data_IF_387809829535
#
_entry.id   IF_387809829535
#
_cell.length_a   1.000
_cell.length_b   1.000
_cell.length_c   1.000
_cell.angle_alpha   90.00
_cell.angle_beta   90.00
_cell.angle_gamma   90.00
#
_symmetry.space_group_name_H-M   'P 1'
#
loop_
_entity.id
_entity.type
_entity.pdbx_description
1 polymer ?
#
# COMPACT_ATOMS: atom_id res chain seq x y z
N UNK A 1 -26.58 -29.31 -7.19
CA UNK A 1 -26.03 -29.32 -5.54
C UNK A 1 -25.11 -28.62 -5.02
N UNK A 2 -25.40 -27.08 -5.07
CA UNK A 2 -24.27 -26.27 -4.70
C UNK A 2 -24.16 -26.89 -3.08
N UNK A 3 -22.62 -27.32 -2.77
CA UNK A 3 -22.19 -27.95 -1.61
C UNK A 3 -21.56 -26.51 -1.29
N UNK A 4 -22.52 -25.84 -0.23
CA UNK A 4 -22.87 -24.72 0.80
C UNK A 4 -21.33 -25.05 1.01
N UNK A 5 -20.01 -24.42 0.98
CA UNK A 5 -18.76 -24.69 1.76
C UNK A 5 -18.91 -23.68 2.86
N UNK A 6 -18.54 -24.24 3.83
CA UNK A 6 -19.03 -23.79 5.27
C UNK A 6 -17.30 -23.31 5.41
N UNK A 7 -17.10 -22.00 4.89
CA UNK A 7 -15.99 -21.47 5.17
C UNK A 7 -15.68 -21.05 6.73
N UNK A 8 -16.15 -21.41 8.02
CA UNK A 8 -15.96 -21.46 9.03
C UNK A 8 -15.11 -23.02 9.68
N UNK A 9 -15.51 -23.92 8.65
CA UNK A 9 -14.92 -25.28 8.93
C UNK A 9 -13.98 -25.56 8.21
N UNK A 10 -13.54 -24.46 6.75
CA UNK A 10 -12.21 -24.48 6.23
C UNK A 10 -11.13 -23.78 7.10
N UNK A 11 -11.70 -22.46 7.55
CA UNK A 11 -10.88 -21.67 8.52
C UNK A 11 -10.66 -22.91 9.95
N UNK A 12 -11.29 -23.49 10.49
CA UNK A 12 -10.99 -24.78 12.02
C UNK A 12 -10.10 -25.56 11.10
N UNK A 13 -10.29 -26.27 9.86
CA UNK A 13 -8.98 -27.18 9.47
C UNK A 13 -8.11 -26.81 9.14
N UNK A 14 -7.93 -25.89 8.29
CA UNK A 14 -6.49 -25.44 8.02
C UNK A 14 -5.19 -25.05 9.33
N UNK A 15 -3.87 -25.45 9.18
CA UNK A 15 -3.23 -25.23 9.99
C UNK A 15 -2.04 -25.47 9.88
N UNK A 16 -0.90 -25.39 10.65
CA UNK A 16 0.36 -24.79 10.32
C UNK A 16 1.55 -25.62 9.33
N UNK A 17 0.53 -27.35 9.25
CA UNK A 17 1.42 -27.76 8.35
C UNK A 17 0.99 -27.31 7.02
N UNK A 18 -0.32 -26.83 6.70
CA UNK A 18 -0.37 -26.52 5.45
C UNK A 18 0.53 -25.42 5.18
N UNK A 19 0.50 -24.15 6.33
CA UNK A 19 1.57 -23.28 5.93
C UNK A 19 3.20 -23.90 5.40
N UNK A 20 3.42 -24.97 6.01
CA UNK A 20 4.86 -25.09 6.50
C UNK A 20 4.66 -25.56 4.92
N UNK A 21 4.27 -26.69 4.35
CA UNK A 21 3.90 -27.10 2.63
C UNK A 21 3.94 -26.23 2.15
N UNK A 22 3.51 -25.54 2.30
CA UNK A 22 3.37 -23.99 1.26
C UNK A 22 4.73 -23.41 0.95
N UNK A 23 5.26 -23.16 2.33
CA UNK A 23 7.12 -22.65 2.43
C UNK A 23 7.98 -23.93 1.53
N UNK A 24 7.70 -24.91 1.76
CA UNK A 24 8.98 -26.02 1.20
C UNK A 24 8.56 -25.98 0.04
N UNK A 25 6.82 -25.62 -1.30
CA UNK A 25 6.81 -25.31 -2.70
C UNK A 25 7.42 -24.08 -2.45
N UNK A 26 7.66 -23.56 -1.92
CA UNK A 26 8.10 -21.67 -2.05
C UNK A 26 9.75 -21.66 -2.26
N UNK A 27 10.60 -22.90 -1.57
CA UNK A 27 11.95 -23.09 -1.60
C UNK A 27 12.58 -22.59 -3.04
N UNK A 28 13.73 -21.82 -3.05
CA UNK A 28 13.87 -21.52 -3.67
C UNK A 28 13.05 -20.63 -4.97
N UNK A 29 12.20 -20.21 -5.00
CA UNK A 29 11.81 -19.64 -5.75
C UNK A 29 11.00 -18.05 -5.13
N UNK A 30 10.64 -18.25 -3.85
CA UNK A 30 10.68 -17.20 -2.78
C UNK A 30 12.01 -16.41 -2.38
N UNK A 31 11.76 -15.34 -2.72
CA UNK A 31 13.13 -14.68 -1.52
C UNK A 31 12.89 -14.92 0.04
N UNK A 32 13.40 -14.81 1.16
CA UNK A 32 13.54 -14.88 2.26
C UNK A 32 13.93 -13.65 2.26
N UNK A 33 12.84 -12.46 2.86
CA UNK A 33 13.01 -11.47 2.77
C UNK A 33 13.26 -10.77 4.29
N UNK A 34 14.67 -9.80 3.71
CA UNK A 34 15.16 -9.44 5.73
C UNK A 34 14.12 -8.84 6.44
N UNK A 35 14.53 -8.72 7.87
CA UNK A 35 13.53 -8.42 8.79
C UNK A 35 14.22 -7.41 10.03
N UNK A 36 14.39 -5.70 8.94
CA UNK A 36 15.18 -5.03 9.34
C UNK A 36 14.84 -4.48 10.63
N UNK A 37 15.57 -4.05 11.37
CA UNK A 37 15.36 -2.66 12.68
C UNK A 37 14.97 -1.59 12.03
N UNK A 38 14.75 -0.93 13.45
CA UNK A 38 14.00 0.47 12.97
C UNK A 38 14.07 1.37 13.95
N UNK A 39 14.68 1.85 14.23
CA UNK A 39 15.38 3.17 15.81
C UNK A 39 14.28 3.78 15.33
N UNK A 40 13.62 4.20 13.95
CA UNK A 40 12.86 5.56 13.91
C UNK A 40 11.73 5.26 14.12
N UNK A 41 11.23 3.96 13.72
CA UNK A 41 9.64 3.54 14.00
C UNK A 41 9.87 2.84 15.55
N UNK A 42 10.56 2.64 16.00
CA UNK A 42 10.98 2.46 17.57
C UNK A 42 10.71 3.59 18.37
N UNK A 43 11.49 4.49 18.43
CA UNK A 43 11.25 5.50 19.10
C UNK A 43 10.12 6.56 18.81
N UNK A 44 8.83 6.29 17.06
CA UNK A 44 8.11 6.97 17.37
C UNK A 44 6.68 6.17 18.45
N UNK A 45 6.88 5.30 18.16
CA UNK A 45 5.90 3.98 18.70
C UNK A 45 6.50 3.55 20.39
N UNK A 46 7.39 3.91 20.54
CA UNK A 46 7.90 3.12 21.83
C UNK A 46 8.04 2.01 22.07
N UNK A 47 8.21 1.08 20.93
CA UNK A 47 7.76 -0.18 20.80
C UNK A 47 9.49 -1.06 20.03
N UNK A 48 10.01 -1.79 20.66
CA UNK A 48 10.94 -2.30 19.38
C UNK A 48 10.52 -2.66 18.17
N UNK A 49 10.87 -2.20 16.77
CA UNK A 49 10.05 -2.36 15.64
C UNK A 49 11.42 -3.05 14.78
N UNK A 50 10.89 -3.71 13.77
CA UNK A 50 11.31 -4.37 12.55
C UNK A 50 10.59 -4.74 11.52
N UNK A 51 11.08 -4.26 9.94
CA UNK A 51 10.80 -3.87 8.85
C UNK A 51 10.27 -5.69 8.12
N UNK A 52 9.49 -6.05 8.01
CA UNK A 52 9.67 -7.18 6.84
C UNK A 52 9.35 -6.88 6.03
N UNK A 53 10.32 -6.78 5.10
CA UNK A 53 10.31 -6.15 3.90
C UNK A 53 10.47 -6.93 2.48
N UNK A 54 8.91 -7.19 2.18
CA UNK A 54 8.09 -8.09 1.23
C UNK A 54 8.05 -6.91 0.05
N UNK A 55 8.38 -5.54 0.00
CA UNK A 55 8.93 -4.68 -0.93
C UNK A 55 10.25 -5.09 -2.06
N UNK A 56 10.96 -5.89 -1.58
CA UNK A 56 12.17 -6.31 -1.57
C UNK A 56 12.15 -8.28 -2.65
N UNK A 57 10.84 -8.83 -2.11
CA UNK A 57 10.49 -9.78 -2.69
C UNK A 57 10.68 -9.06 -4.43
N UNK A 58 10.79 -11.01 -4.79
CA UNK A 58 11.21 -11.04 -6.99
C UNK A 58 10.30 -9.81 -7.39
N UNK A 59 8.72 -9.91 -7.33
CA UNK A 59 8.21 -8.68 -7.61
C UNK A 59 7.45 -7.67 -7.41
N UNK A 60 8.41 -7.14 -6.43
CA UNK A 60 8.66 -6.17 -5.67
C UNK A 60 7.41 -6.43 -4.23
N UNK A 61 6.59 -7.46 -4.69
CA UNK A 61 5.42 -7.99 -3.32
C UNK A 61 5.37 -9.22 -2.98
N UNK A 62 4.41 -9.59 -2.06
CA UNK A 62 4.39 -10.65 -1.67
C UNK A 62 3.41 -11.29 -2.00
N UNK A 63 3.10 -10.77 -3.32
CA UNK A 63 1.60 -11.90 -3.92
C UNK A 63 2.44 -12.80 -4.78
N UNK A 64 3.60 -12.97 -5.54
CA UNK A 64 4.12 -14.25 -5.63
C UNK A 64 4.04 -15.40 -4.88
N UNK A 65 4.15 -15.48 -3.57
CA UNK A 65 3.90 -16.25 -2.57
C UNK A 65 2.83 -17.45 -2.60
N UNK A 66 1.53 -16.87 -2.40
CA UNK A 66 0.41 -17.41 -2.77
C UNK A 66 0.10 -17.53 -4.27
N UNK A 67 0.23 -16.72 -4.79
CA UNK A 67 0.06 -17.16 -6.50
C UNK A 67 1.03 -18.65 -7.14
N UNK A 68 2.52 -18.73 -6.52
CA UNK A 68 2.99 -19.81 -6.93
C UNK A 68 2.41 -21.18 -6.02
N UNK A 69 2.19 -21.01 -4.94
CA UNK A 69 1.74 -22.17 -4.01
C UNK A 69 0.33 -22.54 -4.29
N UNK A 70 -0.18 -21.60 -5.17
CA UNK A 70 -1.49 -21.69 -5.76
C UNK A 70 -1.38 -22.91 -7.30
N UNK A 71 -0.70 -22.27 -7.86
CA UNK A 71 -0.18 -22.70 -9.34
C UNK A 71 0.84 -23.86 -9.66
N UNK A 72 1.55 -24.09 -8.35
CA UNK A 72 2.20 -25.21 -8.34
C UNK A 72 1.66 -26.45 -7.76
N UNK A 73 0.53 -26.47 -7.27
CA UNK A 73 -0.30 -27.24 -6.78
C UNK A 73 -1.64 -28.30 -8.21
N UNK A 74 -1.27 -27.42 -8.85
CA UNK A 74 -2.27 -27.69 -10.72
C UNK A 74 -2.23 -29.15 -10.99
N UNK A 75 -3.01 -29.83 -11.32
CA UNK A 75 -2.94 -31.19 -12.09
C UNK A 75 -2.41 -31.18 -13.49
N UNK A 76 -2.06 -31.62 -14.14
CA UNK A 76 -1.57 -31.92 -15.35
C UNK A 76 -2.39 -31.09 -16.41
N UNK A 77 -4.05 -31.70 -16.25
CA UNK A 77 -4.81 -31.04 -17.43
C UNK A 77 -5.18 -29.81 -16.78
N UNK A 78 -5.25 -29.37 -15.95
CA UNK A 78 -5.18 -28.19 -15.03
C UNK A 78 -4.21 -27.00 -15.67
N UNK A 79 -2.78 -27.66 -15.68
CA UNK A 79 -1.71 -26.91 -16.22
C UNK A 79 -1.65 -26.71 -17.81
N UNK A 80 -2.19 -27.64 -18.16
CA UNK A 80 -2.63 -27.59 -20.08
C UNK A 80 -3.36 -26.64 -20.07
N UNK A 81 -4.12 -26.15 -19.33
CA UNK A 81 -5.51 -25.08 -19.72
C UNK A 81 -4.86 -24.16 -19.46
N UNK A 82 -4.12 -23.74 -18.37
CA UNK A 82 -3.74 -22.29 -17.54
C UNK A 82 -4.74 -22.33 -16.71
N UNK A 83 -3.78 -20.95 -16.41
CA UNK A 83 -5.02 -19.80 -15.35
C UNK A 83 -4.49 -18.33 -15.83
N UNK A 84 -5.91 -17.71 -15.40
CA UNK A 84 -6.51 -16.55 -15.29
C UNK A 84 -6.49 -15.98 -13.91
N UNK A 85 -6.45 -14.47 -14.03
CA UNK A 85 -7.17 -13.52 -12.99
C UNK A 85 -7.61 -11.80 -13.40
N UNK A 86 -7.93 -11.51 -12.59
CA UNK A 86 -8.05 -9.87 -13.32
C UNK A 86 -7.37 -8.98 -12.19
N UNK A 87 -6.09 -8.17 -12.56
CA UNK A 87 -5.76 -7.51 -11.65
C UNK A 87 -4.29 -6.56 -12.25
N UNK A 88 -4.52 -5.22 -12.07
CA UNK A 88 -3.52 -4.47 -12.79
C UNK A 88 -1.99 -4.18 -12.18
N UNK A 89 -1.76 -4.64 -11.24
CA UNK A 89 -0.88 -4.64 -9.76
C UNK A 89 0.20 -5.90 -9.20
N UNK A 90 0.01 -5.55 -8.37
CA UNK A 90 0.93 -7.31 -7.79
C UNK A 90 0.95 -8.39 -7.98
N UNK A 91 -0.60 -8.76 -7.81
CA UNK A 91 -1.33 -9.90 -8.12
C UNK A 91 -1.03 -10.55 -9.47
N UNK A 92 -1.00 -9.58 -10.35
CA UNK A 92 -1.20 -9.81 -12.32
C UNK A 92 0.62 -10.48 -12.07
N UNK A 93 1.55 -9.53 -11.59
CA UNK A 93 2.98 -9.91 -11.68
C UNK A 93 2.98 -11.01 -10.60
N UNK A 94 2.67 -11.05 -9.62
CA UNK A 94 2.83 -12.67 -8.74
C UNK A 94 2.13 -13.89 -9.28
N UNK A 95 1.04 -14.10 -9.89
CA UNK A 95 0.60 -15.04 -11.08
C UNK A 95 1.73 -14.97 -12.52
N UNK A 96 2.29 -14.47 -13.14
CA UNK A 96 2.73 -14.13 -14.01
C UNK A 96 4.32 -14.75 -14.24
N UNK A 97 4.73 -14.05 -12.32
CA UNK A 97 6.33 -14.57 -12.33
C UNK A 97 5.93 -16.15 -11.90
N UNK A 98 4.96 -16.61 -11.52
CA UNK A 98 4.26 -17.89 -11.11
C UNK A 98 4.55 -18.90 -11.99
N UNK A 99 3.87 -18.50 -12.63
CA UNK A 99 3.28 -19.34 -14.24
C UNK A 99 4.39 -19.56 -15.10
N UNK A 100 5.36 -18.22 -15.34
CA UNK A 100 6.62 -18.80 -16.29
C UNK A 100 7.00 -19.44 -15.16
N UNK A 101 7.84 -19.66 -14.08
CA UNK A 101 8.56 -20.60 -13.47
C UNK A 101 8.48 -21.76 -13.76
N UNK A 102 6.71 -21.66 -13.34
CA UNK A 102 6.12 -23.22 -13.51
C UNK A 102 5.49 -24.24 -15.67
N UNK A 103 6.11 -22.77 -16.25
CA UNK A 103 6.21 -23.00 -17.39
C UNK A 103 4.65 -23.62 -17.62
N UNK A 104 3.84 -22.26 -17.13
CA UNK A 104 1.96 -22.39 -17.12
C UNK A 104 1.65 -21.38 -18.20
N UNK A 105 1.25 -21.36 -19.24
CA UNK A 105 0.07 -20.39 -19.24
C UNK A 105 -0.40 -19.63 -18.91
N UNK A 106 -0.25 -18.27 -18.60
CA UNK A 106 -1.02 -17.12 -17.58
C UNK A 106 -1.62 -16.36 -18.59
N UNK A 107 -3.11 -15.91 -18.42
CA UNK A 107 -3.89 -14.57 -18.98
C UNK A 107 -4.08 -14.01 -18.03
N UNK A 108 -4.04 -12.58 -17.70
CA UNK A 108 -4.12 -11.14 -16.90
C UNK A 108 -5.08 -10.29 -17.41
N UNK A 109 -6.42 -10.15 -17.24
CA UNK A 109 -7.23 -9.44 -17.53
C UNK A 109 -7.03 -7.75 -16.68
N UNK A 110 -6.43 -6.48 -17.57
CA UNK A 110 -6.67 -5.70 -17.02
C UNK A 110 -7.62 -4.33 -17.89
N UNK A 111 -8.06 -3.34 -16.98
CA UNK A 111 -9.15 -2.66 -17.55
C UNK A 111 -7.81 -1.65 -18.50
N UNK A 112 -8.55 -1.26 -19.84
CA UNK A 112 -8.05 -0.83 -20.73
C UNK A 112 -6.91 0.23 -20.85
N UNK A 113 -7.52 0.87 -19.49
CA UNK A 113 -6.97 2.40 -18.92
C UNK A 113 -5.60 1.94 -18.18
N UNK A 114 -5.46 0.83 -18.05
CA UNK A 114 -4.47 0.38 -17.21
C UNK A 114 -2.97 1.36 -17.81
N UNK A 115 -1.99 1.91 -17.14
CA UNK A 115 -1.09 2.19 -17.17
C UNK A 115 0.47 1.43 -18.42
N UNK A 116 1.02 2.01 -19.70
CA UNK A 116 1.42 1.13 -20.05
C UNK A 116 2.43 0.32 -19.51
N UNK A 117 3.38 1.02 -18.50
CA UNK A 117 4.42 0.37 -17.66
C UNK A 117 3.83 -1.07 -17.20
N UNK A 118 2.39 -0.89 -16.36
CA UNK A 118 2.04 -1.92 -15.44
C UNK A 118 1.67 -3.29 -16.55
N UNK A 119 1.38 -2.87 -17.97
CA UNK A 119 1.30 -3.95 -18.93
C UNK A 119 2.28 -4.51 -19.63
N UNK A 120 3.45 -3.64 -19.96
CA UNK A 120 4.25 -4.17 -20.12
C UNK A 120 5.39 -4.74 -19.22
N UNK A 121 5.10 -4.42 -18.06
CA UNK A 121 5.94 -5.14 -16.91
C UNK A 121 5.46 -6.79 -16.62
N UNK A 122 3.76 -6.92 -16.92
CA UNK A 122 3.51 -8.24 -16.59
C UNK A 122 3.62 -9.26 -18.10
N UNK A 123 3.61 -8.23 -19.18
CA UNK A 123 4.22 -9.28 -20.55
C UNK A 123 5.71 -9.88 -20.40
N UNK A 124 6.63 -8.84 -19.81
CA UNK A 124 7.84 -9.30 -19.65
C UNK A 124 7.75 -10.26 -18.61
N UNK A 125 7.26 -10.51 -18.28
CA UNK A 125 6.95 -11.67 -17.31
C UNK A 125 6.67 -13.32 -18.22
N UNK A 126 5.93 -13.08 -19.43
CA UNK A 126 5.49 -14.30 -19.94
C UNK A 126 4.12 -14.34 -20.14
N UNK A 127 3.55 -13.31 -19.92
CA UNK A 127 1.67 -13.45 -19.33
C UNK A 127 0.94 -12.82 -20.65
N UNK A 128 0.30 -13.62 -21.23
CA UNK A 128 -1.31 -12.82 -21.94
C UNK A 128 -1.84 -11.74 -21.49
N UNK A 129 -1.58 -10.50 -21.63
CA UNK A 129 -2.40 -9.16 -21.37
C UNK A 129 -3.39 -8.90 -22.29
N UNK A 130 -4.79 -8.85 -21.41
CA UNK A 130 -6.02 -8.92 -21.88
C UNK A 130 -6.49 -7.75 -21.32
N UNK A 131 -6.95 -6.47 -22.28
CA UNK A 131 -7.03 -5.06 -22.35
C UNK A 131 -9.20 -5.08 -22.38
N UNK A 132 -9.57 -5.10 -21.44
CA UNK A 132 -11.19 -4.88 -21.70
C UNK A 132 -11.71 -4.28 -20.49
N UNK A 133 -12.56 -3.16 -20.89
CA UNK A 133 -13.34 -2.04 -19.95
C UNK A 133 -13.02 -1.01 -19.47
N UNK A 134 -13.29 -0.28 -18.65
CA UNK A 134 -12.65 1.24 -17.94
C UNK A 134 -12.69 0.73 -16.63
N UNK A 135 -12.52 -0.23 -16.03
CA UNK A 135 -12.52 -0.48 -14.69
C UNK A 135 -12.00 -1.85 -14.30
N UNK A 136 -11.97 -2.01 -12.88
CA UNK A 136 -11.83 -3.28 -12.54
C UNK A 136 -12.86 -4.45 -12.56
N UNK A 137 -14.11 -3.83 -12.53
CA UNK A 137 -15.08 -4.42 -12.55
C UNK A 137 -15.33 -5.45 -13.72
N UNK A 138 -15.53 -4.44 -14.92
CA UNK A 138 -15.09 -5.23 -15.91
C UNK A 138 -14.47 -6.25 -16.37
N UNK A 139 -12.89 -5.74 -16.83
CA UNK A 139 -12.02 -6.65 -16.71
C UNK A 139 -12.25 -7.91 -15.99
N UNK A 140 -12.30 -8.34 -14.28
CA UNK A 140 -13.00 -8.83 -13.54
C UNK A 140 -14.06 -9.50 -14.14
N UNK A 141 -15.17 -9.52 -14.98
CA UNK A 141 -16.43 -9.79 -14.88
C UNK A 141 -15.88 -10.56 -16.52
N UNK A 142 -15.18 -10.14 -17.10
CA UNK A 142 -14.67 -10.82 -18.30
C UNK A 142 -13.21 -11.94 -18.41
N UNK A 143 -12.81 -11.75 -17.22
CA UNK A 143 -12.22 -12.19 -16.81
C UNK A 143 -12.69 -13.94 -16.67
N UNK A 144 -14.15 -14.05 -15.50
CA UNK A 144 -14.74 -14.59 -15.80
C UNK A 144 -14.90 -15.34 -16.37
N UNK A 145 -15.85 -15.03 -17.91
CA UNK A 145 -15.95 -15.49 -18.83
C UNK A 145 -15.33 -15.96 -19.72
N UNK A 146 -14.07 -15.54 -19.99
CA UNK A 146 -13.00 -16.15 -20.55
C UNK A 146 -12.49 -17.65 -19.86
N UNK A 147 -12.65 -17.27 -18.52
CA UNK A 147 -13.10 -18.75 -17.31
C UNK A 147 -13.47 -19.78 -17.90
N UNK A 148 -14.96 -19.47 -17.67
CA UNK A 148 -15.88 -21.00 -18.55
C UNK A 148 -15.67 -20.83 -19.51
N UNK A 149 -15.15 -20.38 -21.00
CA UNK A 149 -15.04 -20.44 -22.41
C UNK A 149 -14.06 -21.45 -22.57
N UNK A 150 -13.01 -20.88 -22.18
CA UNK A 150 -11.68 -21.56 -21.94
C UNK A 150 -10.75 -22.62 -21.16
N UNK A 151 -11.75 -23.13 -19.75
CA UNK A 151 -12.10 -23.97 -18.69
C UNK A 151 -10.30 -23.69 -18.05
N UNK A 152 -9.96 -21.91 -17.81
CA UNK A 152 -8.82 -21.88 -17.33
C UNK A 152 -8.86 -21.83 -15.77
N UNK A 153 -7.61 -22.04 -14.91
CA UNK A 153 -8.04 -22.21 -13.26
C UNK A 153 -7.74 -21.04 -13.01
N UNK A 154 -8.85 -19.98 -12.11
CA UNK A 154 -8.47 -18.81 -11.90
C UNK A 154 -8.20 -18.95 -10.50
N UNK A 155 -7.25 -17.90 -10.67
CA UNK A 155 -6.27 -17.46 -9.59
C UNK A 155 -6.77 -16.18 -8.78
N UNK A 156 -7.26 -16.19 -7.95
CA UNK A 156 -8.11 -15.47 -7.06
C UNK A 156 -7.47 -14.66 -6.95
N UNK A 157 -6.84 -13.29 -6.21
CA UNK A 157 -6.41 -12.02 -5.43
C UNK A 157 -6.01 -12.42 -4.26
N UNK A 158 -6.93 -12.81 -3.54
CA UNK A 158 -7.18 -13.21 -1.93
C UNK A 158 -8.04 -14.24 -1.36
N UNK A 159 -9.26 -14.20 -1.79
CA UNK A 159 -10.74 -15.37 -1.61
C UNK A 159 -10.53 -17.16 -2.20
N UNK A 160 -8.57 -17.88 -1.70
CA UNK A 160 -8.89 -19.05 -2.35
C UNK A 160 -7.33 -19.37 -0.96
N UNK A 161 -7.94 -20.84 -0.64
CA UNK A 161 -7.10 -20.85 0.48
C UNK A 161 -5.61 -21.08 -0.05
N UNK A 162 -5.10 -21.65 -1.08
CA UNK A 162 -3.87 -21.95 -1.66
C UNK A 162 -3.06 -20.56 -1.76
N UNK A 163 -4.09 -19.68 -2.01
CA UNK A 163 -3.09 -18.11 -1.99
C UNK A 163 -3.01 -17.88 -0.94
N UNK A 164 -4.03 -17.82 0.26
CA UNK A 164 -3.73 -17.45 2.18
C UNK A 164 -2.77 -18.03 2.63
N UNK A 165 -2.90 -19.55 2.23
CA UNK A 165 -1.25 -20.25 3.05
C UNK A 165 -0.40 -19.77 2.04
N UNK A 166 0.43 -19.97 0.69
CA UNK A 166 1.07 -18.79 0.29
C UNK A 166 1.57 -17.65 1.30
N UNK A 167 0.55 -17.50 1.55
CA UNK A 167 1.03 -15.65 2.10
C UNK A 167 1.31 -15.54 3.41
N UNK A 168 1.07 -17.31 3.85
CA UNK A 168 1.15 -17.21 5.45
C UNK A 168 2.74 -17.44 5.65
N UNK A 169 3.42 -17.94 4.95
CA UNK A 169 5.16 -18.57 4.72
C UNK A 169 5.52 -16.61 4.89
N UNK A 170 5.31 -15.67 5.13
CA UNK A 170 5.77 -14.48 5.56
C UNK A 170 5.94 -14.50 7.26
N UNK A 171 4.67 -14.95 8.09
CA UNK A 171 4.51 -15.08 9.21
C UNK A 171 5.79 -16.11 9.78
N UNK A 172 6.17 -17.35 9.01
CA UNK A 172 6.66 -18.35 9.37
C UNK A 172 8.35 -17.78 9.33
N UNK A 173 8.66 -17.10 8.49
CA UNK A 173 9.84 -15.97 8.27
C UNK A 173 10.68 -15.46 9.73
N UNK A 174 9.26 -14.59 9.73
CA UNK A 174 8.92 -13.43 11.26
C UNK A 174 9.26 -14.33 12.09
N UNK A 175 8.75 -15.38 12.16
CA UNK A 175 9.06 -15.82 13.90
C UNK A 175 10.77 -16.75 13.80
N UNK A 176 10.45 -17.12 12.64
CA UNK A 176 11.97 -17.59 12.57
C UNK A 176 13.12 -17.22 12.61
N UNK A 177 13.37 -15.79 12.26
CA UNK A 177 14.08 -14.52 11.99
C UNK A 177 14.13 -13.93 13.94
N UNK A 178 12.61 -13.87 14.12
CA UNK A 178 11.85 -13.29 15.78
C UNK A 178 11.34 -13.88 16.42
N UNK A 179 12.18 -14.92 17.30
CA UNK A 179 11.35 -15.69 18.21
C UNK A 179 10.13 -15.05 18.85
N UNK A 180 10.32 -14.22 19.67
CA UNK A 180 9.58 -13.78 20.45
C UNK A 180 9.04 -12.30 20.50
N UNK A 181 8.94 -12.00 19.03
CA UNK A 181 8.31 -10.96 18.80
C UNK A 181 6.77 -11.04 19.54
N UNK A 182 6.20 -9.85 19.75
CA UNK A 182 4.63 -9.42 20.63
C UNK A 182 3.88 -9.41 19.82
N UNK A 183 3.44 -8.86 18.44
CA UNK A 183 2.94 -8.06 17.55
C UNK A 183 2.97 -7.85 16.03
N UNK A 184 2.19 -8.62 15.23
CA UNK A 184 2.43 -8.27 14.15
C UNK A 184 1.41 -7.65 13.16
N UNK A 185 2.02 -6.55 12.33
CA UNK A 185 1.01 -5.34 11.98
C UNK A 185 0.81 -6.13 10.15
N UNK A 186 0.09 -6.22 10.00
CA UNK A 186 -0.65 -6.72 8.23
C UNK A 186 -1.18 -6.06 7.66
N UNK A 187 -1.30 -5.66 6.31
CA UNK A 187 -1.96 -5.05 5.69
C UNK A 187 -3.30 -5.95 5.48
N UNK A 188 -4.33 -5.07 5.34
CA UNK A 188 -5.62 -5.99 5.16
C UNK A 188 -6.27 -4.80 3.66
N UNK A 189 -6.55 -5.62 2.42
CA UNK A 189 -7.44 -5.32 1.77
C UNK A 189 -8.57 -6.36 1.62
N UNK A 190 -8.81 -7.58 0.56
CA UNK A 190 -9.68 -8.30 0.83
C UNK A 190 -9.44 -9.50 1.64
N UNK A 191 -8.32 -8.90 2.69
CA UNK A 191 -8.16 -10.18 3.57
C UNK A 191 -7.06 -11.64 3.39
N UNK A 192 -6.95 -11.86 2.24
CA UNK A 192 -5.90 -13.06 1.80
C UNK A 192 -4.52 -13.05 2.66
N UNK A 193 -3.70 -12.02 2.64
CA UNK A 193 -2.51 -11.49 3.24
C UNK A 193 -2.41 -11.93 4.73
N UNK A 194 -3.41 -11.01 5.37
CA UNK A 194 -4.08 -10.91 6.81
C UNK A 194 -4.57 -12.22 7.49
N UNK A 195 -4.63 -13.03 6.31
CA UNK A 195 -5.72 -14.32 7.03
C UNK A 195 -4.38 -15.42 6.89
N UNK A 196 -3.28 -15.51 6.12
CA UNK A 196 -2.58 -16.43 6.04
C UNK A 196 -1.37 -16.24 6.86
N UNK A 197 -0.66 -14.82 7.49
CA UNK A 197 -0.28 -14.57 8.28
C UNK A 197 -0.81 -14.88 9.95
N UNK A 198 -1.72 -14.34 9.79
CA UNK A 198 -2.63 -14.81 11.54
C UNK A 198 -2.87 -16.12 11.21
N UNK A 199 -3.25 -17.04 10.68
CA UNK A 199 -3.56 -18.24 10.77
C UNK A 199 -1.77 -19.17 11.10
N UNK A 200 -0.86 -18.49 10.16
CA UNK A 200 1.16 -19.36 10.69
C UNK A 200 1.41 -18.74 12.06
N UNK A 201 1.25 -17.48 12.19
CA UNK A 201 1.51 -16.98 13.95
C UNK A 201 1.15 -17.55 14.89
N UNK A 202 -0.44 -17.49 14.51
CA UNK A 202 -1.00 -17.97 16.02
C UNK A 202 -1.01 -19.38 16.09
N UNK A 203 -0.74 -20.20 15.19
CA UNK A 203 -0.31 -22.01 15.18
C UNK A 203 1.28 -22.21 15.90
N UNK A 204 2.06 -21.46 15.50
CA UNK A 204 3.05 -21.17 15.98
C UNK A 204 3.64 -20.82 17.48
N UNK A 205 2.32 -19.42 17.65
CA UNK A 205 3.11 -18.36 18.61
C UNK A 205 1.59 -17.88 19.05
N UNK A 206 0.56 -19.31 20.08
CA UNK A 206 -0.46 -18.10 20.37
C UNK A 206 -0.61 -16.91 21.03
N UNK A 207 0.36 -16.38 21.67
CA UNK A 207 0.50 -15.36 23.02
C UNK A 207 0.95 -13.95 21.37
N UNK A 208 1.23 -14.40 20.47
CA UNK A 208 1.26 -13.39 19.63
C UNK A 208 0.26 -12.58 19.50
N UNK A 209 0.23 -11.17 19.05
CA UNK A 209 -1.12 -10.72 18.63
C UNK A 209 -0.67 -10.23 16.95
N UNK A 210 -1.58 -10.77 15.92
CA UNK A 210 -1.65 -9.76 14.93
C UNK A 210 -3.02 -9.11 14.40
N UNK A 211 -2.55 -7.35 14.46
CA UNK A 211 -3.35 -6.40 14.00
C UNK A 211 -3.59 -6.25 12.68
N UNK A 212 -4.97 -6.62 11.79
CA UNK A 212 -4.40 -5.76 10.65
C UNK A 212 -4.27 -4.48 10.29
N UNK A 213 -4.26 -3.83 8.96
CA UNK A 213 -4.27 -2.69 9.26
C UNK A 213 -5.11 -1.78 7.44
N UNK A 214 -6.15 -1.40 8.13
CA UNK A 214 -6.90 -1.07 6.49
C UNK A 214 -6.81 0.40 6.44
N UNK A 215 -7.06 1.00 5.01
CA UNK A 215 -7.27 2.83 4.96
C UNK A 215 -8.44 3.02 5.81
N UNK A 216 -8.89 4.35 6.43
CA UNK A 216 -9.66 4.48 7.14
C UNK A 216 -11.34 4.81 5.95
N UNK A 217 -10.86 4.90 4.54
CA UNK A 217 -12.02 5.27 3.32
C UNK A 217 -11.81 3.74 1.99
N UNK A 218 -11.27 2.56 2.84
CA UNK A 218 -11.45 1.34 2.21
C UNK A 218 -10.75 0.06 3.40
N UNK A 219 -12.20 0.48 4.90
CA UNK A 219 -11.98 -0.63 5.50
C UNK A 219 -13.16 -1.69 5.47
N UNK A 220 -13.01 -2.13 4.42
CA UNK A 220 -14.10 -3.33 4.42
C UNK A 220 -13.97 -4.30 5.40
N UNK A 221 -12.92 -4.61 5.30
CA UNK A 221 -13.25 -6.43 6.74
C UNK A 221 -13.18 -5.60 8.64
N UNK A 222 -12.80 -4.53 8.42
CA UNK A 222 -13.32 -3.65 9.75
C UNK A 222 -14.52 -4.02 10.27
N UNK A 223 -15.35 -3.40 8.79
CA UNK A 223 -16.77 -3.22 8.49
C UNK A 223 -17.42 -4.46 9.01
N UNK A 224 -17.21 -5.01 7.97
CA UNK A 224 -17.47 -6.53 7.83
C UNK A 224 -17.33 -7.27 9.79
N UNK A 225 -16.78 -7.51 10.07
CA UNK A 225 -16.27 -8.06 11.69
C UNK A 225 -17.08 -6.93 12.66
N UNK A 226 -16.76 -5.96 12.34
CA UNK A 226 -17.84 -4.89 13.64
C UNK A 226 -19.44 -5.11 13.34
N UNK A 227 -20.59 -5.48 11.98
CA UNK A 227 -21.31 -5.68 11.73
C UNK A 227 -21.43 -7.66 11.91
N UNK A 228 -20.60 -8.01 11.84
CA UNK A 228 -20.81 -9.89 12.38
C UNK A 228 -20.84 -10.49 10.58
N UNK A 229 -21.01 -9.68 9.68
CA UNK A 229 -21.31 -10.12 8.33
C UNK A 229 -20.61 -9.47 7.36
N UNK A 230 -20.37 -10.25 5.67
CA UNK A 230 -19.65 -9.35 5.09
C UNK A 230 -20.79 -8.32 4.11
N UNK A 231 -19.73 -6.72 4.35
CA UNK A 231 -20.74 -5.81 3.35
C UNK A 231 -20.00 -5.45 2.43
N UNK A 232 -20.39 -4.42 1.29
CA UNK A 232 -19.86 -3.93 -0.21
C UNK A 232 -19.95 -2.41 0.73
N UNK A 233 -18.60 -1.58 0.53
CA UNK A 233 -18.26 -0.55 0.54
C UNK A 233 -18.83 0.08 -0.09
N UNK A 234 -19.29 1.65 -0.67
CA UNK A 234 -19.79 2.61 -1.13
C UNK A 234 -18.75 3.13 -2.13
N UNK A 235 -17.74 3.18 -1.77
CA UNK A 235 -16.30 3.68 -2.29
C UNK A 235 -15.27 2.80 -1.35
N UNK A 236 -14.23 2.88 -2.08
CA UNK A 236 -12.60 2.41 -1.53
C UNK A 236 -11.47 3.41 -2.03
N UNK A 237 -11.71 4.98 -2.12
CA UNK A 237 -11.46 5.57 -2.55
C UNK A 237 -9.72 6.20 -1.50
N UNK A 238 -8.56 5.47 -1.95
CA UNK A 238 -7.49 5.70 -1.08
C UNK A 238 -5.75 5.63 -2.13
N UNK A 239 -5.33 6.57 -1.93
CA UNK A 239 -3.46 6.03 -2.21
C UNK A 239 -2.90 4.82 -1.67
N UNK A 240 -3.46 3.84 -1.09
CA UNK A 240 -3.44 2.56 -0.78
C UNK A 240 -4.16 1.49 -1.81
N UNK A 241 -3.67 1.92 -3.26
CA UNK A 241 -4.34 0.94 -4.10
C UNK A 241 -4.14 -0.53 -3.88
N UNK A 242 -3.46 -1.08 -3.57
CA UNK A 242 -3.44 -2.56 -3.31
C UNK A 242 -4.19 -2.73 -2.27
N UNK A 243 -4.88 -1.71 -1.74
CA UNK A 243 -5.86 -2.82 -0.60
C UNK A 243 -7.19 -1.87 -0.83
N UNK A 244 -7.65 -1.06 -1.67
CA UNK A 244 -8.85 0.11 -2.56
C UNK A 244 -9.48 -1.48 -3.08
N UNK A 245 -10.28 -2.08 -1.87
CA UNK A 245 -11.13 -3.42 -1.65
C UNK A 245 -12.25 -3.00 -1.45
N UNK A 246 -13.61 -3.15 -2.01
CA UNK A 246 -14.91 -2.85 -1.13
C UNK A 246 -15.54 -3.67 -0.79
N UNK A 247 -14.99 -4.96 -1.22
CA UNK A 247 -15.90 -6.25 -0.36
C UNK A 247 -14.53 -7.15 0.47
N UNK A 248 -15.02 -7.27 1.48
CA UNK A 248 -13.82 -8.68 1.82
C UNK A 248 -13.90 -10.15 1.19
N UNK A 249 -13.42 -10.93 1.09
CA UNK A 249 -13.46 -12.23 1.24
C UNK A 249 -14.32 -13.33 1.81
N UNK A 250 -15.10 -14.19 1.15
CA UNK A 250 -15.89 -15.09 2.02
C UNK A 250 -15.07 -15.85 2.86
N UNK A 251 -14.05 -16.63 2.76
CA UNK A 251 -13.13 -17.42 2.88
C UNK A 251 -12.18 -16.59 4.04
N UNK A 252 -11.89 -15.08 3.66
CA UNK A 252 -11.10 -14.45 4.57
C UNK A 252 -11.36 -13.87 5.29
N UNK A 253 -12.70 -13.64 5.47
CA UNK A 253 -13.64 -13.13 6.83
C UNK A 253 -14.04 -13.85 7.62
N UNK A 254 -13.82 -15.30 7.36
CA UNK A 254 -13.55 -16.14 8.28
C UNK A 254 -12.80 -16.64 9.32
N UNK A 255 -11.53 -16.43 8.02
CA UNK A 255 -10.06 -16.12 8.77
C UNK A 255 -9.53 -15.06 9.73
N UNK A 256 -9.95 -14.25 8.99
CA UNK A 256 -9.86 -12.99 9.88
C UNK A 256 -10.54 -12.56 11.25
N UNK A 257 -11.42 -13.12 11.13
CA UNK A 257 -12.78 -13.54 12.45
C UNK A 257 -12.07 -14.37 13.76
N UNK A 258 -10.94 -15.20 12.79
CA UNK A 258 -10.94 -15.95 13.91
C UNK A 258 -9.28 -15.44 14.48
N UNK A 259 -9.06 -15.21 13.57
CA UNK A 259 -7.29 -15.18 14.14
C UNK A 259 -6.95 -14.01 14.24
N UNK A 260 -7.23 -12.87 13.53
CA UNK A 260 -7.03 -11.18 13.90
C UNK A 260 -7.56 -11.30 15.44
N UNK A 261 -6.44 -10.52 16.28
CA UNK A 261 -6.35 -9.70 17.79
C UNK A 261 -7.42 -7.95 17.12
N UNK A 262 -7.74 -7.60 16.00
CA UNK A 262 -8.18 -6.17 15.48
C UNK A 262 -7.62 -5.87 14.34
N UNK A 263 -8.27 -4.52 13.77
CA UNK A 263 -8.16 -4.21 12.50
C UNK A 263 -7.71 -2.62 13.46
N UNK A 264 -6.49 -2.30 12.53
CA UNK A 264 -6.76 -0.70 13.24
C UNK A 264 -6.40 0.07 11.08
N UNK A 265 -7.48 1.35 11.75
CA UNK A 265 -7.41 1.69 10.34
C UNK A 265 -6.44 3.36 10.23
N UNK A 266 -6.08 3.84 9.42
CA UNK A 266 -5.07 4.63 9.04
C UNK A 266 -5.70 5.67 8.20
N UNK A 267 -5.40 7.26 8.10
CA UNK A 267 -6.12 7.96 6.85
C UNK A 267 -4.37 8.18 6.21
N UNK A 268 -5.38 9.04 4.89
CA UNK A 268 -4.24 9.10 3.81
C UNK A 268 -3.04 9.63 4.08
N UNK A 269 -3.55 10.68 5.27
CA UNK A 269 -2.47 11.68 5.68
C UNK A 269 -1.11 10.45 6.51
N UNK A 270 -1.60 9.90 7.39
CA UNK A 270 -0.49 8.86 7.84
C UNK A 270 0.16 8.17 6.68
N UNK A 271 -0.95 7.36 5.60
CA UNK A 271 0.36 6.42 4.40
C UNK A 271 0.82 7.52 4.19
N UNK A 272 0.70 8.62 3.37
CA UNK A 272 1.82 9.51 3.12
C UNK A 272 3.26 9.68 3.95
N UNK A 273 2.66 9.95 5.08
CA UNK A 273 3.86 10.07 6.03
C UNK A 273 4.94 9.48 6.37
N UNK A 274 4.18 8.35 6.46
CA UNK A 274 4.90 7.12 6.68
C UNK A 274 5.56 6.29 5.33
N UNK A 275 5.11 7.02 4.27
CA UNK A 275 5.82 6.55 3.14
C UNK A 275 7.46 7.65 3.12
N UNK A 276 7.09 8.78 3.12
CA UNK A 276 8.30 9.51 3.11
C UNK A 276 9.08 9.51 4.44
N UNK A 277 8.66 8.75 5.42
CA UNK A 277 9.34 8.41 6.75
C UNK A 277 10.70 7.06 6.21
N UNK A 278 10.25 5.87 5.73
CA UNK A 278 10.53 5.09 4.88
C UNK A 278 11.85 5.29 4.08
N UNK A 279 11.16 5.87 3.00
CA UNK A 279 12.01 6.53 2.25
C UNK A 279 13.42 7.52 2.62
N UNK A 280 12.96 8.45 3.82
CA UNK A 280 13.99 9.42 4.68
C UNK A 280 14.89 8.27 4.98
N UNK A 281 14.51 7.34 6.16
CA UNK A 281 14.99 6.82 7.12
C UNK A 281 15.61 5.08 7.24
N UNK A 282 15.06 4.76 6.22
CA UNK A 282 15.47 3.02 5.52
C UNK A 282 15.88 3.35 4.32
N UNK A 283 15.61 4.50 3.50
CA UNK A 283 16.20 3.85 1.93
C UNK A 283 15.80 3.33 1.07
N UNK A 284 14.07 2.84 1.35
CA UNK A 284 13.18 1.99 0.67
C UNK A 284 12.41 2.41 0.38
N UNK A 285 11.75 2.16 -1.27
CA UNK A 285 10.68 2.58 -1.77
C UNK A 285 9.37 1.52 -1.60
N UNK A 286 8.09 1.82 -1.33
CA UNK A 286 7.53 0.88 -1.28
C UNK A 286 5.73 1.68 -1.55
N UNK A 287 4.81 0.94 -1.74
CA UNK A 287 3.29 1.74 -2.71
C UNK A 287 2.61 2.05 -1.23
N UNK A 288 1.51 2.85 -1.33
CA UNK A 288 0.94 2.99 -0.20
C UNK A 288 0.23 1.90 0.24
N UNK A 289 -0.34 1.03 0.12
CA UNK A 289 -0.43 -0.01 0.46
C UNK A 289 0.29 -1.18 1.72
N UNK A 290 1.52 -0.84 1.16
CA UNK A 290 3.20 -1.32 1.87
C UNK A 290 3.43 -0.95 2.70
N UNK A 291 2.98 0.44 3.33
CA UNK A 291 3.50 1.28 4.89
C UNK A 291 2.03 1.04 4.86
N UNK A 292 1.10 0.43 5.11
CA UNK A 292 -0.06 0.53 6.37
C UNK A 292 0.05 0.15 7.07
N UNK A 293 1.11 -1.00 7.80
CA UNK A 293 1.90 -1.58 9.03
C UNK A 293 2.44 -0.04 9.35
N UNK A 294 3.38 0.06 8.72
CA UNK A 294 4.46 1.63 9.42
C UNK A 294 3.15 3.00 10.34
N UNK A 295 2.28 3.12 8.69
CA UNK A 295 1.05 4.28 9.36
C UNK A 295 0.44 3.64 10.59
N UNK A 296 0.16 2.50 11.30
CA UNK A 296 -0.54 2.40 12.41
C UNK A 296 0.66 2.36 13.57
N UNK A 297 1.69 2.49 13.36
CA UNK A 297 2.42 1.86 14.38
C UNK A 297 2.01 2.84 15.90
N UNK A 298 2.06 4.93 15.43
CA UNK A 298 1.85 4.96 16.72
C UNK A 298 0.10 4.76 17.20
N UNK A 299 -0.70 3.90 16.69
CA UNK A 299 -2.09 3.68 16.87
C UNK A 299 -2.01 2.36 17.78
N UNK A 300 -1.19 1.44 18.04
CA UNK A 300 -1.10 0.42 18.68
C UNK A 300 -1.52 0.82 20.45
N UNK A 301 -2.07 -0.60 20.68
CA UNK A 301 -2.91 -0.25 21.97
C UNK A 301 -1.43 -0.75 22.96
N UNK A 302 -0.38 -0.83 22.58
CA UNK A 302 0.82 -1.51 23.34
C UNK A 302 1.82 -0.85 23.25
N UNK A 303 2.73 -0.77 24.23
CA UNK A 303 3.93 -0.09 24.08
C UNK A 303 5.10 -1.09 24.76
N UNK A 304 6.31 -0.90 24.79
CA UNK A 304 7.85 -1.65 24.81
C UNK A 304 7.42 -2.86 24.89
N UNK A 305 6.69 -3.52 23.37
CA UNK A 305 6.74 -4.34 22.36
C UNK A 305 7.83 -4.95 21.30
N UNK A 306 7.43 -6.14 21.20
CA UNK A 306 8.42 -6.25 20.20
C UNK A 306 7.52 -6.30 18.67
N UNK A 307 7.60 -5.62 18.28
CA UNK A 307 6.54 -5.67 16.79
C UNK A 307 7.43 -5.65 15.71
N UNK A 308 6.71 -6.55 14.57
CA UNK A 308 7.29 -7.09 13.39
C UNK A 308 5.95 -5.80 12.80
N UNK A 309 6.54 -5.29 11.58
CA UNK A 309 5.60 -4.54 10.91
C UNK A 309 6.09 -4.85 9.50
N UNK A 310 4.50 -5.30 8.54
CA UNK A 310 5.15 -5.75 7.03
C UNK A 310 5.23 -4.77 6.21
N UNK A 311 6.01 -4.25 5.51
CA UNK A 311 6.37 -3.41 4.43
C UNK A 311 5.49 -4.45 2.99
N UNK A 312 4.45 -4.76 2.48
CA UNK A 312 3.80 -5.61 1.67
C UNK A 312 4.31 -5.61 0.04
N UNK A 313 4.62 -4.14 -0.13
CA UNK A 313 4.61 -4.06 -1.49
C UNK A 313 5.37 -2.60 -2.13
N UNK A 314 5.88 -2.67 -2.96
CA UNK A 314 6.75 -1.82 -3.63
C UNK A 314 6.46 -0.98 -4.92
N UNK A 315 5.14 -1.77 -5.44
CA UNK A 315 5.49 -1.19 -7.19
C UNK A 315 4.46 -0.43 -7.31
N UNK A 316 5.03 0.54 -7.21
CA UNK A 316 4.62 2.10 -7.56
C UNK A 316 5.18 2.88 -8.05
N UNK A 317 4.36 4.05 -9.41
CA UNK A 317 5.19 4.77 -10.82
C UNK A 317 5.69 6.21 -9.83
N UNK A 318 7.05 6.15 -10.39
CA UNK A 318 8.22 7.37 -9.79
C UNK A 318 6.75 8.51 -9.75
N UNK A 319 6.16 8.68 -10.91
CA UNK A 319 5.23 9.96 -10.66
C UNK A 319 4.35 10.29 -9.40
N UNK A 320 3.77 8.77 -9.26
CA UNK A 320 3.15 8.92 -8.40
C UNK A 320 3.86 8.95 -6.92
N UNK A 321 4.80 8.60 -6.56
CA UNK A 321 5.80 8.90 -5.46
C UNK A 321 6.26 10.33 -5.76
N UNK A 322 6.49 11.00 -6.84
CA UNK A 322 6.30 12.12 -6.58
C UNK A 322 5.67 13.34 -5.99
N UNK A 323 4.37 12.96 -6.56
CA UNK A 323 2.91 13.43 -6.04
C UNK A 323 2.49 13.08 -4.42
N UNK A 324 3.09 12.13 -3.82
CA UNK A 324 2.93 11.29 -2.97
C UNK A 324 4.11 12.52 -1.81
N UNK A 325 5.55 12.60 -1.83
CA UNK A 325 6.20 13.08 -1.73
C UNK A 325 6.08 14.18 -1.50
N UNK A 326 5.83 15.16 -2.87
CA UNK A 326 5.35 16.75 -2.66
C UNK A 326 3.66 17.07 -1.35
N UNK A 327 2.99 16.28 -1.09
CA UNK A 327 1.66 16.51 -0.69
C UNK A 327 2.18 16.23 1.06
N UNK A 328 3.22 15.46 1.40
CA UNK A 328 3.81 14.75 2.27
C UNK A 328 4.69 15.61 3.11
N UNK A 329 5.32 16.01 2.15
CA UNK A 329 6.08 17.37 2.57
C UNK A 329 5.25 18.60 2.79
N UNK A 330 4.31 19.39 1.86
CA UNK A 330 3.45 20.47 2.82
C UNK A 330 2.70 20.05 3.70
N UNK A 331 2.38 18.44 3.79
CA UNK A 331 1.57 18.77 5.13
C UNK A 331 2.69 18.78 6.08
N UNK A 332 4.00 18.53 5.95
CA UNK A 332 4.76 18.20 6.94
C UNK A 332 5.55 19.76 7.10
N UNK A 333 5.23 20.72 6.60
CA UNK A 333 5.50 22.07 6.48
C UNK A 333 7.03 22.25 6.44
N UNK A 334 7.36 21.33 5.19
CA UNK A 334 8.40 21.56 5.03
C UNK A 334 8.20 21.97 3.39
N UNK A 335 7.64 22.54 2.50
CA UNK A 335 7.42 23.31 1.76
C UNK A 335 6.44 24.38 1.67
N UNK A 336 6.04 25.17 1.92
CA UNK A 336 5.21 26.35 1.46
C UNK A 336 4.87 27.24 0.17
N UNK A 337 3.78 27.56 0.17
CA UNK A 337 2.92 28.43 -0.96
C UNK A 337 2.33 29.52 -0.75
N UNK A 338 2.62 30.56 -1.18
CA UNK A 338 2.08 31.05 -0.82
C UNK A 338 1.58 32.81 -1.38
N UNK A 339 0.99 33.27 -1.64
CA UNK A 339 1.03 34.65 -2.73
C UNK A 339 0.62 36.29 -2.39
N UNK A 340 1.29 37.04 -2.36
CA UNK A 340 1.36 37.84 -2.35
C UNK A 340 0.73 39.42 -3.41
N UNK A 341 0.13 40.21 -2.94
CA UNK A 341 0.00 41.48 -3.98
C UNK A 341 1.21 42.70 -3.59
N UNK A 342 1.83 42.81 -4.90
CA UNK A 342 2.92 43.63 -5.07
C UNK A 342 2.02 44.94 -5.71
N UNK A 343 2.65 45.91 -5.55
CA UNK A 343 2.60 47.09 -6.19
C UNK A 343 3.48 47.18 -7.50
N UNK A 344 3.55 47.47 -8.59
CA UNK A 344 4.22 46.82 -10.08
C UNK A 344 5.09 48.05 -9.77
N UNK A 345 6.33 48.24 -9.37
CA UNK A 345 6.69 48.97 -9.29
C UNK A 345 8.56 48.27 -8.66
N UNK A 346 9.73 48.39 -9.85
CA UNK A 346 10.73 48.36 -9.68
C UNK A 346 11.64 47.69 -8.16
N UNK A 347 12.10 46.99 -7.76
CA UNK A 347 12.81 46.89 -6.31
C UNK A 347 11.87 46.24 -5.47
N UNK A 348 10.39 45.77 -5.69
CA UNK A 348 9.09 44.85 -4.72
C UNK A 348 9.66 43.49 -5.05
N UNK A 349 9.96 42.66 -5.63
CA UNK A 349 10.43 41.56 -5.51
C UNK A 349 11.73 41.44 -4.56
N UNK A 350 12.91 42.11 -5.48
CA UNK A 350 13.87 42.26 -4.05
C UNK A 350 13.52 42.75 -2.51
N UNK A 351 12.78 43.18 -2.34
CA UNK A 351 12.01 43.98 -0.70
C UNK A 351 11.54 41.46 -0.41
N UNK A 352 10.85 41.59 -1.06
CA UNK A 352 10.03 39.82 -0.63
C UNK A 352 10.91 39.56 -0.72
N UNK A 353 11.84 39.02 -1.25
CA UNK A 353 12.96 38.04 -1.73
C UNK A 353 14.13 38.29 0.04
N UNK A 354 14.31 39.42 0.31
CA UNK A 354 15.11 39.65 0.98
C UNK A 354 14.72 39.40 2.62
N UNK A 355 13.01 39.57 2.93
CA UNK A 355 12.34 39.23 3.63
C UNK A 355 12.69 37.56 3.81
N UNK A 356 12.18 36.63 2.90
CA UNK A 356 12.74 34.91 2.82
C UNK A 356 13.95 34.56 3.50
N UNK A 357 15.04 35.38 2.61
CA UNK A 357 16.33 35.56 2.85
C UNK A 357 16.86 35.83 4.22
N UNK A 358 16.13 36.41 4.74
CA UNK A 358 16.48 36.99 5.96
C UNK A 358 15.64 35.79 7.25
N UNK A 359 14.58 35.23 6.88
CA UNK A 359 13.92 33.95 7.31
C UNK A 359 14.78 32.46 6.97
N UNK A 360 15.45 32.46 6.69
CA UNK A 360 15.91 31.16 6.06
C UNK A 360 15.34 30.69 5.18
N UNK A 361 14.42 31.22 4.11
CA UNK A 361 13.69 30.27 2.92
C UNK A 361 14.25 30.23 1.84
N UNK A 362 14.44 28.94 1.60
CA UNK A 362 14.88 28.90 0.72
C UNK A 362 13.65 28.47 -0.80
N UNK A 363 14.02 29.61 -1.98
CA UNK A 363 13.09 29.63 -2.83
C UNK A 363 13.18 28.96 -3.97
N UNK A 364 11.84 28.08 -3.87
CA UNK A 364 12.16 26.59 -4.81
C UNK A 364 11.54 27.66 -6.62
N UNK A 365 10.13 28.13 -6.77
CA UNK A 365 9.46 28.85 -7.65
C UNK A 365 8.79 29.97 -7.04
N UNK A 366 8.63 30.55 -8.36
CA UNK A 366 8.64 32.01 -7.64
C UNK A 366 7.84 32.39 -9.31
N UNK A 367 6.41 32.48 -9.24
CA UNK A 367 5.49 32.88 -10.46
C UNK A 367 5.21 34.51 -10.26
N UNK A 368 5.92 35.34 -10.82
CA UNK A 368 5.45 36.92 -11.21
C UNK A 368 4.24 37.27 -12.28
N UNK A 369 2.90 37.12 -12.05
CA UNK A 369 1.82 37.40 -13.05
C UNK A 369 1.65 38.75 -12.80
N UNK A 370 1.26 39.45 -13.97
CA UNK A 370 0.85 41.11 -14.29
C UNK A 370 -0.23 40.53 -14.09
N UNK A 371 -0.97 39.51 -14.90
CA UNK A 371 -2.38 39.33 -15.66
C UNK A 371 -3.27 38.97 -14.62
N UNK A 372 -3.27 38.41 -13.59
CA UNK A 372 -4.03 37.97 -12.82
C UNK A 372 -4.89 39.03 -11.57
N UNK A 373 -3.94 40.32 -11.75
CA UNK A 373 -5.26 41.28 -10.92
C UNK A 373 -5.79 41.77 -12.34
N UNK A 374 -6.84 42.02 -11.39
CA UNK A 374 -8.45 42.83 -12.42
C UNK A 374 -9.10 43.80 -11.56
N UNK A 375 -8.55 44.02 -11.08
CA UNK A 375 -8.77 44.81 -9.59
C UNK A 375 -8.42 46.41 -10.05
N UNK A 376 -6.68 46.05 -10.33
CA UNK A 376 -6.14 47.82 -10.22
C UNK A 376 -4.68 47.26 -11.33
N UNK A 377 -4.46 47.91 -12.08
CA UNK A 377 -3.19 47.82 -13.04
C UNK A 377 -2.40 48.41 -12.58
N UNK A 378 -2.17 48.88 -11.37
CA UNK A 378 -1.13 49.06 -10.32
C UNK A 378 -0.17 47.79 -9.31
N UNK A 379 -1.35 46.72 -9.35
CA UNK A 379 -0.47 45.69 -8.72
C UNK A 379 -0.49 44.56 -9.73
N UNK A 380 0.38 43.72 -8.73
CA UNK A 380 0.80 42.73 -9.75
C UNK A 380 1.01 41.34 -8.55
N UNK A 381 0.54 39.94 -8.98
CA UNK A 381 0.99 39.03 -8.26
C UNK A 381 2.12 38.46 -7.58
N UNK A 382 2.34 38.02 -7.08
CA UNK A 382 3.77 37.08 -6.61
C UNK A 382 3.54 36.06 -5.83
N UNK A 383 3.15 34.98 -6.98
CA UNK A 383 3.01 33.21 -5.99
C UNK A 383 4.64 32.72 -5.94
N UNK A 384 5.34 32.37 -4.75
CA UNK A 384 6.14 32.20 -4.06
C UNK A 384 6.22 30.46 -3.14
N UNK A 385 7.14 29.43 -4.04
CA UNK A 385 6.74 28.46 -3.21
C UNK A 385 8.22 28.66 -2.53
N UNK A 386 8.56 28.26 -1.30
CA UNK A 386 9.69 28.14 -0.48
C UNK A 386 10.10 26.30 -0.04
N UNK A 387 11.07 26.32 0.95
CA UNK A 387 11.37 25.28 1.28
C UNK A 387 11.01 25.69 2.90
N UNK A 388 11.12 25.19 3.61
CA UNK A 388 10.47 25.40 5.03
C UNK A 388 10.90 24.40 5.74
N UNK A 389 11.33 24.46 7.15
CA UNK A 389 11.87 23.46 8.32
C UNK A 389 10.80 23.09 8.95
N UNK A 390 9.35 23.80 9.25
CA UNK A 390 8.66 23.05 9.47
C UNK A 390 7.38 24.13 10.05
N UNK A 391 5.80 23.70 10.37
CA UNK A 391 4.91 24.78 10.03
C UNK A 391 5.24 26.09 11.54
N UNK A 392 6.09 25.64 12.46
CA UNK A 392 7.02 27.38 13.06
C UNK A 392 7.78 28.18 12.12
N UNK A 393 8.09 27.36 11.06
CA UNK A 393 9.26 28.14 10.45
C UNK A 393 8.24 29.18 9.31
N UNK A 394 6.95 28.22 9.20
CA UNK A 394 5.92 28.98 8.48
C UNK A 394 5.06 30.29 8.36
N UNK A 395 5.28 29.83 9.66
CA UNK A 395 4.24 31.14 10.96
C UNK A 395 5.22 31.99 11.23
N UNK A 396 6.37 32.15 11.21
CA UNK A 396 7.36 33.37 11.22
C UNK A 396 7.96 34.12 9.72
N UNK A 397 7.64 32.76 9.01
CA UNK A 397 7.81 34.01 7.19
C UNK A 397 6.55 35.14 7.06
N UNK A 398 5.02 34.01 7.78
CA UNK A 398 4.05 35.26 7.38
C UNK A 398 4.10 36.19 8.14
N UNK A 399 4.63 36.39 9.15
CA UNK A 399 4.57 37.14 10.07
C UNK A 399 5.91 38.77 9.95
N UNK A 400 6.77 38.14 9.23
CA UNK A 400 7.60 38.75 8.54
C UNK A 400 7.29 39.61 7.42
N UNK A 401 6.72 38.96 6.70
CA UNK A 401 5.92 39.17 5.22
C UNK A 401 4.82 40.24 5.59
N UNK A 402 3.79 40.15 6.99
CA UNK A 402 3.22 40.54 6.99
C UNK A 402 3.65 42.04 8.01
N UNK A 403 4.99 42.23 8.68
CA UNK A 403 5.37 43.09 8.98
C UNK A 403 6.08 44.13 7.88
N UNK A 404 6.34 43.31 6.60
CA UNK A 404 6.44 44.43 5.92
C UNK A 404 5.40 44.93 4.92
N UNK A 405 4.33 44.85 5.55
CA UNK A 405 3.21 45.04 4.78
C UNK A 405 2.46 44.26 3.57
N UNK A 406 2.70 42.74 3.49
CA UNK A 406 2.38 42.21 2.51
C UNK A 406 1.26 41.51 3.04
N UNK A 407 0.30 41.32 2.41
CA UNK A 407 -1.07 40.40 2.44
C UNK A 407 -0.85 39.49 2.07
N UNK A 408 -0.68 38.21 3.06
CA UNK A 408 -0.18 36.86 2.82
C UNK A 408 -1.31 36.10 2.51
N UNK A 409 -1.46 35.41 1.30
CA UNK A 409 -2.80 34.74 0.59
C UNK A 409 -1.67 33.08 1.10
N UNK A 410 -2.07 31.98 1.66
CA UNK A 410 -1.77 30.94 2.00
C UNK A 410 -2.39 29.95 0.37
N UNK A 411 -1.38 29.50 -0.05
CA UNK A 411 -1.95 28.99 -1.01
C UNK A 411 -2.16 26.91 -0.93
N UNK A 412 -0.77 26.58 -0.20
CA UNK A 412 -0.60 25.31 0.18
C UNK A 412 0.05 25.43 1.48
#
# INVERSE_FOLDING_TARGET
MLCFMDYAEVADSAGLQDVEQAAERLRGVARHTPLLASEYFSALSGNEVRLKAENLQHTGAFKLRGAYNKISQLTPEERAKGVITSSAGNHAQGVAYAAQKLGVKAVICMPATTPILKVEGTRALGAEVMLHGDGFDDAYAYSLELQKKRGYVYVHPFDDLQVLLGQGTTALEILQDWQDVDVILVPVGGGGFASGVALAAKCLNPHVQVYGVEPEHAACMKTALKQGGITTLASADTVADGCAVKRAGNLTYAFCQKYLDGILTVSEMEIMNALLSLIEKHKLIAEGAGVLSLAALSKLPCRHKKVAAIVSGGNIDISTISALIDKALIARGRVFCFSVQLPDKPGQLLAVSQILADQGANVIRLDHDQAMVTDSFQKVVLTVTVETHNQQHIDRICRALEKGGYAVTKVY
#
